data_IF_160622120216
#
_entry.id   IF_160622120216
#
_cell.length_a   1.000
_cell.length_b   1.000
_cell.length_c   1.000
_cell.angle_alpha   90.00
_cell.angle_beta   90.00
_cell.angle_gamma   90.00
#
_symmetry.space_group_name_H-M   'P 1'
#
loop_
_entity.id
_entity.type
_entity.pdbx_description
1 polymer ?
#
# COMPACT_ATOMS: atom_id res chain seq x y z
N UNK A 1 12.27 5.29 -0.19
CA UNK A 1 11.94 5.12 -1.58
C UNK A 1 10.52 5.62 -1.70
N UNK A 2 10.14 6.71 -3.07
CA UNK A 2 8.84 7.28 -2.92
C UNK A 2 8.42 6.30 -3.67
N UNK A 3 7.01 6.09 -3.19
CA UNK A 3 6.25 4.62 -4.06
C UNK A 3 5.90 4.44 -5.41
N UNK A 4 5.71 5.90 -5.80
CA UNK A 4 5.35 5.90 -7.63
C UNK A 4 6.24 6.58 -8.16
N UNK A 5 6.29 6.06 -9.03
CA UNK A 5 7.90 6.99 -9.89
C UNK A 5 7.48 7.45 -11.39
N UNK A 6 6.51 8.67 -11.28
CA UNK A 6 6.17 9.50 -12.14
C UNK A 6 6.54 11.32 -11.83
N UNK A 7 7.14 11.72 -13.06
CA UNK A 7 6.67 13.59 -13.09
C UNK A 7 5.58 13.98 -12.43
N UNK A 8 4.30 13.29 -12.64
CA UNK A 8 2.74 13.93 -12.05
C UNK A 8 2.40 13.60 -11.14
N UNK A 9 2.73 13.36 -9.99
CA UNK A 9 2.81 12.78 -8.80
C UNK A 9 2.00 13.49 -7.61
N UNK A 10 0.66 13.71 -7.58
CA UNK A 10 0.08 14.07 -6.13
C UNK A 10 -0.92 13.70 -5.76
N UNK A 11 -0.86 13.94 -4.03
CA UNK A 11 -1.82 13.17 -3.22
C UNK A 11 -2.39 14.38 -2.17
N UNK A 12 -3.09 13.72 -1.51
CA UNK A 12 -3.70 14.50 -0.23
C UNK A 12 -3.54 14.27 0.71
N UNK A 13 -3.05 14.66 1.78
CA UNK A 13 -2.78 14.56 3.61
C UNK A 13 -3.42 13.76 3.82
N UNK A 14 -4.71 13.70 3.84
CA UNK A 14 -6.11 12.38 4.33
C UNK A 14 -6.65 11.39 3.53
N UNK A 15 -7.28 10.77 4.41
CA UNK A 15 -7.81 9.51 3.45
C UNK A 15 -9.12 9.37 3.81
N UNK A 16 -10.45 9.14 3.47
CA UNK A 16 -11.99 9.32 4.06
C UNK A 16 -11.58 7.74 4.94
N UNK A 17 -12.70 8.28 6.01
CA UNK A 17 -12.62 7.08 7.05
C UNK A 17 -11.61 6.27 7.86
N UNK A 18 -10.56 6.34 7.58
CA UNK A 18 -8.65 5.68 7.94
C UNK A 18 -7.87 6.27 7.20
N UNK A 19 -6.66 5.98 8.15
CA UNK A 19 -5.21 6.45 7.93
C UNK A 19 -4.93 5.59 6.58
N UNK A 20 -4.60 6.42 4.95
CA UNK A 20 -4.25 5.89 4.14
C UNK A 20 -3.71 7.41 3.23
N UNK A 21 -3.02 6.60 1.70
CA UNK A 21 -3.31 8.21 0.93
C UNK A 21 -3.33 7.83 -0.33
N UNK A 22 -4.12 8.55 -0.67
CA UNK A 22 -4.14 8.08 -2.46
C UNK A 22 -3.29 8.91 -3.01
N UNK A 23 -1.82 8.28 -3.97
CA UNK A 23 -1.18 8.97 -4.86
C UNK A 23 -1.70 8.95 -6.45
N UNK A 24 -2.34 10.24 -6.57
CA UNK A 24 -2.52 10.39 -8.02
C UNK A 24 -1.71 10.38 -8.84
N UNK A 25 -1.62 9.34 -10.24
CA UNK A 25 -0.71 9.79 -10.91
C UNK A 25 -1.24 8.88 -12.12
N UNK A 26 -0.64 8.91 -13.67
CA UNK A 26 -1.19 8.50 -14.90
C UNK A 26 -1.18 6.87 -14.31
N UNK A 27 -2.66 5.93 -15.11
CA UNK A 27 -2.69 4.95 -15.10
C UNK A 27 -1.30 4.06 -16.06
N UNK A 28 -0.62 2.91 -14.85
CA UNK A 28 0.62 2.66 -16.21
C UNK A 28 1.82 3.20 -15.81
N UNK A 29 1.99 4.29 -14.81
CA UNK A 29 2.98 4.42 -14.03
C UNK A 29 3.59 4.01 -12.64
N UNK A 30 4.81 3.73 -13.09
CA UNK A 30 5.53 2.67 -11.67
C UNK A 30 5.09 2.77 -10.65
N UNK A 31 4.53 1.35 -9.84
CA UNK A 31 4.54 1.06 -8.34
C UNK A 31 5.53 0.54 -8.16
N UNK A 32 6.58 1.08 -7.11
CA UNK A 32 7.70 0.50 -6.83
C UNK A 32 7.89 0.16 -5.06
N UNK A 33 8.78 -0.87 -4.66
CA UNK A 33 9.30 -1.31 -2.98
C UNK A 33 10.02 0.40 -2.42
N UNK A 34 9.41 0.57 -1.15
CA UNK A 34 9.72 2.06 -0.45
C UNK A 34 10.85 1.73 0.04
N UNK A 35 10.87 0.21 0.64
CA UNK A 35 11.68 -0.40 1.23
C UNK A 35 12.38 -2.11 0.71
N UNK A 36 13.41 -2.20 0.96
CA UNK A 36 13.71 -3.69 1.24
C UNK A 36 13.01 -5.03 1.90
N UNK A 37 12.52 -5.82 1.95
CA UNK A 37 11.43 -6.28 2.32
C UNK A 37 11.34 -7.91 1.92
N UNK A 38 9.63 -8.44 2.01
CA UNK A 38 9.39 -9.43 1.37
C UNK A 38 8.11 -9.66 1.61
N UNK A 39 7.65 -9.68 0.41
CA UNK A 39 5.75 -9.77 -0.17
C UNK A 39 5.18 -10.90 0.48
N UNK A 40 4.34 -9.69 1.22
CA UNK A 40 3.68 -10.91 2.35
C UNK A 40 1.97 -11.78 0.98
N UNK A 41 1.58 -10.37 0.53
CA UNK A 41 0.21 -11.17 -0.24
C UNK A 41 0.12 -10.04 -1.57
N UNK A 42 -0.06 -10.94 -2.23
CA UNK A 42 -0.63 -10.36 -4.22
C UNK A 42 -1.84 -10.75 -4.55
N UNK A 43 -2.60 -9.54 -4.83
CA UNK A 43 -4.19 -9.75 -5.89
C UNK A 43 -4.03 -9.47 -7.07
N UNK A 44 -3.85 -10.92 -8.05
CA UNK A 44 -3.71 -10.09 -9.70
C UNK A 44 -5.39 -10.50 -10.33
N UNK A 45 -6.05 -10.74 -9.41
CA UNK A 45 -7.69 -10.71 -9.88
C UNK A 45 -8.65 -9.75 -9.58
N UNK A 46 -8.80 -8.68 -10.36
CA UNK A 46 -9.95 -7.78 -9.51
C UNK A 46 -11.38 -8.52 -9.30
N UNK A 47 -11.34 -8.83 -8.32
CA UNK A 47 -13.12 -9.71 -7.74
C UNK A 47 -13.95 -8.58 -7.09
N UNK A 48 -13.85 -6.85 -7.60
CA UNK A 48 -15.05 -6.33 -6.32
C UNK A 48 -16.13 -6.53 -7.74
N UNK A 49 -16.71 -6.28 -6.72
CA UNK A 49 -17.95 -5.65 -7.49
C UNK A 49 -18.90 -4.96 -6.59
N UNK A 50 -20.00 -3.93 -7.39
CA UNK A 50 -20.38 -2.85 -6.67
C UNK A 50 -21.38 -3.59 -5.22
N UNK A 51 -22.26 -4.84 -5.78
CA UNK A 51 -23.06 -5.38 -4.89
C UNK A 51 -22.83 -6.97 -4.30
N UNK A 52 -21.42 -7.07 -4.19
CA UNK A 52 -20.71 -7.75 -3.70
C UNK A 52 -20.14 -7.59 -2.42
N UNK A 53 -19.22 -8.65 -2.05
CA UNK A 53 -18.98 -8.59 -0.57
C UNK A 53 -17.81 -7.41 -0.59
N UNK A 54 -18.06 -6.38 0.53
CA UNK A 54 -17.33 -4.74 0.49
C UNK A 54 -15.87 -5.22 1.33
N UNK A 55 -15.07 -4.43 1.62
CA UNK A 55 -14.03 -4.21 2.66
C UNK A 55 -12.40 -5.57 1.78
N UNK A 56 -12.43 -6.59 1.70
CA UNK A 56 -11.92 -7.58 1.38
C UNK A 56 -11.59 -7.16 -0.26
N UNK A 57 -12.26 -7.03 -1.25
CA UNK A 57 -11.77 -7.04 -2.45
C UNK A 57 -11.92 -5.55 -3.11
N UNK A 58 -12.16 -4.64 -2.03
CA UNK A 58 -12.15 -3.03 -2.60
C UNK A 58 -10.81 -2.78 -3.05
N UNK A 59 -9.55 -3.36 -2.33
CA UNK A 59 -8.34 -2.95 -2.87
C UNK A 59 -8.06 -3.30 -4.92
N UNK A 60 -9.16 -4.47 -5.51
CA UNK A 60 -8.53 -4.82 -6.56
C UNK A 60 -7.19 -5.85 -6.37
N UNK A 61 -6.20 -5.34 -7.59
CA UNK A 61 -4.66 -5.75 -7.81
C UNK A 61 -4.42 -5.34 -7.12
N UNK A 62 -3.39 -6.06 -5.94
CA UNK A 62 -2.40 -5.16 -4.98
C UNK A 62 -1.51 -5.95 -4.93
N UNK A 63 -0.40 -5.65 -3.91
CA UNK A 63 0.64 -5.62 -3.22
C UNK A 63 0.84 -5.43 -1.65
N UNK A 64 1.11 -6.36 -0.74
CA UNK A 64 1.87 -6.09 0.42
C UNK A 64 2.94 -6.57 0.81
N UNK A 65 3.63 -5.76 1.50
CA UNK A 65 4.86 -6.01 1.58
C UNK A 65 5.92 -5.52 2.89
N UNK A 66 6.23 -6.37 3.61
CA UNK A 66 6.83 -6.51 4.92
C UNK A 66 7.91 -5.67 4.90
N UNK A 67 8.40 -4.43 4.69
CA UNK A 67 10.00 -4.15 4.95
C UNK A 67 10.68 -4.89 6.36
N UNK A 68 11.69 -4.99 6.03
CA UNK A 68 12.84 -5.18 6.92
C UNK A 68 12.75 -4.52 8.17
N UNK A 69 12.33 -2.79 7.87
CA UNK A 69 11.89 -2.57 8.66
C UNK A 69 10.87 -2.85 9.71
N UNK A 70 10.58 -3.95 9.38
CA UNK A 70 9.02 -4.68 9.97
C UNK A 70 8.00 -3.75 9.95
N UNK A 71 7.91 -2.81 9.31
CA UNK A 71 6.52 -2.19 8.62
C UNK A 71 6.15 -3.58 7.67
N UNK A 72 4.19 -2.95 7.52
CA UNK A 72 3.87 -3.30 6.17
C UNK A 72 3.71 -2.24 5.54
N UNK A 73 3.53 -2.15 4.14
CA UNK A 73 3.22 -1.17 3.66
C UNK A 73 2.26 -1.85 2.27
N UNK A 74 1.37 -1.27 2.04
CA UNK A 74 0.74 -2.04 0.73
C UNK A 74 -0.11 -0.47 -0.06
N UNK A 75 0.13 -1.54 -1.33
CA UNK A 75 -0.68 -1.07 -2.74
C UNK A 75 -1.29 -1.19 -3.43
N UNK A 76 -2.61 -0.85 -3.43
CA UNK A 76 -3.71 -1.03 -4.44
C UNK A 76 -4.80 -0.31 -5.52
N UNK A 77 -5.55 -0.97 -6.18
CA UNK A 77 -5.92 0.02 -7.22
C UNK A 77 -4.82 -0.23 -8.61
N UNK A 78 -4.14 -1.10 -8.71
CA UNK A 78 -3.35 -1.80 -9.47
C UNK A 78 -3.87 -2.09 -11.04
N UNK A 79 -3.11 -1.53 -11.95
CA UNK A 79 -3.21 -2.03 -13.38
C UNK A 79 -2.45 -3.42 -13.30
N UNK A 80 -1.57 -3.51 -13.20
CA UNK A 80 -0.48 -4.82 -13.32
C UNK A 80 -0.09 -5.11 -12.20
N UNK A 81 0.12 -6.08 -11.78
CA UNK A 81 1.39 -6.61 -10.61
C UNK A 81 2.56 -7.34 -11.54
N UNK A 82 3.65 -7.01 -11.00
CA UNK A 82 4.83 -7.13 -12.24
C UNK A 82 5.24 -8.90 -11.63
N UNK A 83 5.11 -9.33 -13.42
CA UNK A 83 5.81 -10.73 -13.35
C UNK A 83 7.24 -10.78 -11.67
N UNK A 84 7.08 -12.15 -11.72
CA UNK A 84 7.61 -12.29 -10.10
C UNK A 84 8.10 -11.81 -8.91
N UNK A 85 6.71 -11.00 -8.85
CA UNK A 85 6.49 -10.49 -7.79
C UNK A 85 5.17 -11.52 -7.16
N UNK A 86 5.18 -12.15 -6.19
CA UNK A 86 4.99 -13.36 -5.96
C UNK A 86 5.06 -13.56 -4.06
N UNK A 87 3.97 -13.83 -3.24
CA UNK A 87 4.48 -13.88 -1.92
C UNK A 87 5.74 -14.50 -1.28
N UNK A 88 6.36 -14.32 -0.39
CA UNK A 88 7.38 -14.93 -0.31
C UNK A 88 8.61 -14.55 -1.05
N UNK A 89 8.76 -13.79 -1.90
CA UNK A 89 9.84 -13.09 -2.86
C UNK A 89 10.23 -12.10 -2.31
N UNK A 90 11.53 -11.88 -2.02
CA UNK A 90 12.53 -10.68 -1.56
C UNK A 90 12.21 -10.01 -2.81
N UNK A 91 12.16 -8.33 -2.22
CA UNK A 91 12.27 -7.51 -2.90
C UNK A 91 13.44 -6.28 -2.51
N UNK A 92 13.73 -4.99 -3.19
CA UNK A 92 14.68 -4.58 -3.01
C UNK A 92 13.93 -3.14 -3.33
N UNK A 93 14.74 -1.84 -2.46
CA UNK A 93 13.75 -0.50 -2.73
C UNK A 93 14.19 -0.02 -4.45
N UNK A 94 12.66 0.35 -4.60
CA UNK A 94 12.97 0.67 -5.65
C UNK A 94 12.67 0.11 -7.28
N UNK A 95 12.63 -1.34 -6.42
CA UNK A 95 12.62 -2.60 -7.05
C UNK A 95 10.73 -2.78 -7.97
N UNK A 96 10.29 -2.52 -8.76
CA UNK A 96 9.37 -2.43 -9.62
C UNK A 96 7.94 -3.81 -9.31
N UNK A 97 7.06 -2.92 -8.49
CA UNK A 97 5.88 -4.30 -7.89
C UNK A 97 4.89 -4.19 -9.16
N UNK A 98 4.57 -3.43 -9.62
CA UNK A 98 2.94 -3.12 -10.62
C UNK A 98 3.48 -1.44 -11.49
N UNK A 99 2.11 -1.33 -11.30
CA UNK A 99 1.74 -0.10 -12.35
C UNK A 99 0.62 0.53 -11.27
N UNK A 100 0.58 1.58 -11.53
CA UNK A 100 -0.73 2.74 -11.08
C UNK A 100 -1.60 2.04 -12.08
N UNK A 101 -3.03 2.34 -11.35
CA UNK A 101 -4.01 1.63 -12.14
C UNK A 101 -5.87 2.38 -11.14
N UNK A 102 -6.39 1.80 -11.48
CA UNK A 102 -7.87 2.07 -11.02
C UNK A 102 -9.23 0.71 -10.99
N UNK A 103 -7.97 -0.84 -10.65
CA UNK A 103 -8.87 -1.58 -10.11
C UNK A 103 -9.70 -1.74 -8.85
N UNK A 104 -10.70 -2.23 -8.73
CA UNK A 104 -11.32 -2.35 -7.65
C UNK A 104 -11.95 -1.07 -7.09
N UNK A 105 -12.28 -0.89 -6.13
CA UNK A 105 -13.19 0.33 -5.63
C UNK A 105 -12.61 1.63 -6.30
N UNK A 106 -11.68 1.75 -6.87
CA UNK A 106 -11.46 2.90 -7.43
C UNK A 106 -11.99 4.35 -7.96
N UNK A 107 -13.50 3.89 -8.18
CA UNK A 107 -14.19 4.85 -9.28
C UNK A 107 -13.80 5.05 -10.29
N UNK A 108 -13.35 4.79 -10.88
CA UNK A 108 -12.27 4.62 -12.33
C UNK A 108 -11.03 5.86 -12.37
N UNK A 109 -10.55 6.27 -11.45
CA UNK A 109 -10.07 7.20 -11.06
C UNK A 109 -8.18 6.41 -11.00
N UNK A 110 -7.24 6.90 -11.92
CA UNK A 110 -6.52 6.27 -11.61
C UNK A 110 -4.99 6.79 -10.73
N UNK A 111 -5.16 5.98 -9.34
CA UNK A 111 -4.26 6.26 -8.44
C UNK A 111 -4.18 4.78 -7.55
N UNK A 112 -2.63 4.87 -6.62
CA UNK A 112 -2.00 4.57 -5.94
C UNK A 112 -2.48 4.17 -4.42
N UNK A 113 -3.71 3.72 -3.57
CA UNK A 113 -4.37 3.53 -2.92
C UNK A 113 -2.92 3.13 -1.87
N UNK A 114 -2.40 3.70 -1.01
CA UNK A 114 -1.03 3.26 -0.40
C UNK A 114 -1.40 3.44 1.45
N UNK A 115 -0.70 2.53 1.98
CA UNK A 115 -1.39 2.27 3.54
C UNK A 115 0.20 2.05 4.22
N UNK A 116 0.33 2.33 5.12
CA UNK A 116 1.23 1.66 6.16
C UNK A 116 0.54 1.22 7.62
N UNK A 117 1.16 0.34 8.30
CA UNK A 117 0.73 -0.47 9.24
C UNK A 117 1.88 -1.59 9.59
N UNK A 118 1.29 -1.97 10.79
CA UNK A 118 1.86 -3.42 11.42
C UNK A 118 1.77 -4.06 10.74
N UNK A 119 2.53 -5.51 10.87
CA UNK A 119 2.72 -6.55 9.90
C UNK A 119 1.67 -7.72 10.64
N UNK A 120 1.37 -7.37 11.98
CA UNK A 120 0.61 -8.43 12.43
C UNK A 120 0.27 -9.64 12.02
N UNK A 121 -1.35 -10.29 11.72
CA UNK A 121 -1.74 -11.22 10.94
C UNK A 121 -0.64 -11.69 9.79
N UNK A 122 -0.08 -10.95 9.29
CA UNK A 122 0.81 -10.12 7.92
C UNK A 122 -0.17 -10.94 6.69
N UNK A 123 -0.99 -11.56 6.69
CA UNK A 123 -1.67 -12.24 5.40
C UNK A 123 -3.32 -12.56 6.30
N UNK A 124 -4.15 -12.25 5.59
CA UNK A 124 -5.45 -12.81 5.54
C UNK A 124 -6.17 -11.30 6.43
N UNK A 125 -5.63 -10.20 7.20
CA UNK A 125 -6.14 -9.20 7.79
C UNK A 125 -6.07 -7.97 7.06
N UNK A 126 -7.10 -7.99 5.99
CA UNK A 126 -7.20 -6.76 4.78
C UNK A 126 -8.02 -5.53 6.07
N UNK A 127 -8.37 -5.26 7.21
CA UNK A 127 -8.95 -4.34 7.50
C UNK A 127 -7.53 -3.59 8.31
N UNK A 128 -6.31 -4.00 8.37
CA UNK A 128 -5.23 -3.54 9.47
C UNK A 128 -4.21 -2.93 7.94
N UNK A 129 -4.12 -4.15 6.47
CA UNK A 129 -3.75 -4.02 5.31
C UNK A 129 -3.93 -2.62 4.62
N UNK A 130 -5.21 -1.91 4.96
CA UNK A 130 -5.59 -1.22 3.98
C UNK A 130 -4.65 0.11 4.53
N UNK A 131 -3.98 0.28 6.08
CA UNK A 131 -3.23 1.40 6.96
C UNK A 131 -4.31 1.58 7.97
N UNK A 132 -2.94 1.88 8.85
CA UNK A 132 -3.74 2.55 10.30
C UNK A 132 -2.69 3.51 10.42
N UNK A 133 -1.51 4.20 9.95
CA UNK A 133 -0.95 4.82 10.14
C UNK A 133 -0.67 6.26 9.10
N UNK A 134 -0.69 7.64 9.04
CA UNK A 134 -0.98 8.48 8.24
C UNK A 134 0.07 8.78 7.19
N UNK A 135 0.20 7.79 5.88
CA UNK A 135 1.08 8.01 5.36
C UNK A 135 2.08 9.41 4.51
N UNK A 136 1.13 10.03 5.06
CA UNK A 136 1.02 11.79 4.39
C UNK A 136 2.59 12.32 4.91
N UNK A 137 3.00 12.12 5.87
CA UNK A 137 4.09 13.15 7.13
C UNK A 137 5.85 12.20 5.65
N UNK A 138 5.48 10.85 5.56
CA UNK A 138 6.54 10.33 5.61
C UNK A 138 7.10 10.65 3.43
N UNK A 139 5.50 10.76 2.99
CA UNK A 139 5.56 10.52 1.61
C UNK A 139 6.29 12.41 1.12
N UNK A 140 5.95 13.38 2.08
CA UNK A 140 6.55 14.68 1.87
C UNK A 140 7.86 14.28 1.83
N UNK A 141 8.44 13.91 2.59
CA UNK A 141 9.97 13.39 3.09
C UNK A 141 10.71 12.57 1.78
N UNK A 142 10.06 11.82 1.58
CA UNK A 142 10.46 10.67 0.72
C UNK A 142 10.26 11.38 -0.57
N UNK A 143 9.48 12.19 -0.86
CA UNK A 143 9.86 13.02 -2.64
C UNK A 143 10.60 14.06 -1.90
N UNK A 144 10.96 14.52 -1.06
CA UNK A 144 12.87 15.36 -0.91
C UNK A 144 13.75 14.02 -0.92
N UNK A 145 13.59 13.42 -1.21
CA UNK A 145 14.64 12.25 -1.01
C UNK A 145 15.45 12.46 0.29
N UNK A 146 14.58 12.55 1.70
CA UNK A 146 14.82 12.09 3.32
C UNK A 146 14.52 10.76 3.80
N UNK A 147 15.12 10.30 4.07
CA UNK A 147 15.15 9.27 4.67
C UNK A 147 14.05 8.91 6.28
N UNK A 148 13.27 9.35 6.47
CA UNK A 148 12.78 8.60 7.35
C UNK A 148 12.00 7.58 7.23
N UNK A 149 11.69 7.33 8.31
CA UNK A 149 10.96 5.75 9.03
C UNK A 149 9.48 6.08 9.42
N UNK A 150 8.63 5.18 9.38
CA UNK A 150 7.14 5.06 9.83
C UNK A 150 7.57 4.08 11.00
N UNK A 151 8.30 3.44 11.59
CA UNK A 151 8.51 2.29 12.44
C UNK A 151 8.09 2.81 13.61
N UNK A 152 8.81 3.95 14.16
CA UNK A 152 8.01 4.49 15.61
C UNK A 152 7.08 4.60 15.92
N UNK A 153 5.87 5.21 14.88
CA UNK A 153 4.66 5.70 14.74
C UNK A 153 4.15 4.27 14.63
N UNK A 154 4.19 3.47 14.04
CA UNK A 154 3.69 2.00 13.81
C UNK A 154 3.83 1.21 15.04
N UNK A 155 4.77 1.40 15.79
CA UNK A 155 5.21 1.02 16.78
C UNK A 155 4.26 1.41 17.96
N UNK A 156 3.90 2.62 18.28
CA UNK A 156 3.09 3.35 19.13
C UNK A 156 2.05 3.09 18.87
N UNK A 157 1.16 2.91 17.69
CA UNK A 157 0.34 2.41 17.21
C UNK A 157 0.06 1.11 17.96
N UNK A 158 0.75 -0.11 17.50
CA UNK A 158 0.68 -1.37 17.79
C UNK A 158 0.52 -1.21 19.23
N UNK A 159 1.22 -0.57 20.45
CA UNK A 159 1.20 -0.65 21.65
C UNK A 159 0.37 -0.06 22.18
N UNK A 160 -0.71 1.21 21.44
CA UNK A 160 -1.61 1.83 21.56
C UNK A 160 -3.12 0.51 21.85
N UNK A 161 -2.94 0.26 20.32
CA UNK A 161 -4.22 -0.93 19.85
C UNK A 161 -4.01 -2.22 20.07
N UNK A 162 -2.63 -2.88 19.95
CA UNK A 162 -2.71 -4.20 19.35
C UNK A 162 -3.08 -4.40 18.25
N UNK A 163 -3.02 -5.63 17.90
CA UNK A 163 -3.86 -6.25 16.29
C UNK A 163 -5.13 -6.42 16.31
N UNK A 164 -5.93 -5.70 16.04
CA UNK A 164 -7.24 -6.09 15.29
C UNK A 164 -8.11 -7.55 14.83
N UNK A 165 -8.45 -8.39 15.87
CA UNK A 165 -8.97 -9.49 15.45
C UNK A 165 -10.15 -9.60 14.45
N UNK A 166 -11.02 -8.08 13.96
CA UNK A 166 -11.93 -8.09 13.28
C UNK A 166 -11.96 -7.06 12.21
N UNK A 167 -12.34 -6.71 11.57
CA UNK A 167 -12.67 -5.49 10.68
C UNK A 167 -13.23 -4.26 11.53
#
# INVERSE_FOLDING_TARGET
MFPVQASNVSYHPTHSGYPATDIFADCGEPVVAVTDGKVLEVSRVDKYSKTGVQGPNNGGLSVSLLGDDGVRYYGSHLTVVQSGIEAGVRVRAGQRLGTVGKTGNANNVCHLHFGISPACKRTGDWWIRRGVVWPAPFLNDWRKKKSTSPVSKVASYKASNGCPSAP
#
